data_IF_804788720358
#
_entry.id   IF_804788720358
#
_cell.length_a   1.000
_cell.length_b   1.000
_cell.length_c   1.000
_cell.angle_alpha   90.00
_cell.angle_beta   90.00
_cell.angle_gamma   90.00
#
_symmetry.space_group_name_H-M   'P 1'
#
loop_
_entity.id
_entity.type
_entity.pdbx_description
1 polymer ?
#
# COMPACT_ATOMS: atom_id res chain seq x y z
N UNK A 1 4.64 -25.58 -19.94
CA UNK A 1 4.07 -24.41 -18.69
C UNK A 1 2.63 -24.83 -18.95
N UNK A 2 2.96 -25.87 -17.20
CA UNK A 2 1.80 -25.86 -16.84
C UNK A 2 0.23 -25.14 -16.64
N UNK A 3 -0.94 -25.29 -17.09
CA UNK A 3 -1.55 -24.41 -16.96
C UNK A 3 -2.50 -24.47 -15.65
N UNK A 4 -2.28 -23.52 -15.03
CA UNK A 4 -2.96 -22.76 -13.51
C UNK A 4 -4.32 -23.08 -13.98
N UNK A 5 -4.92 -23.57 -12.94
CA UNK A 5 -6.22 -24.01 -12.85
C UNK A 5 -6.91 -22.12 -12.02
N UNK A 6 -7.64 -21.61 -12.87
CA UNK A 6 -8.14 -20.04 -12.21
C UNK A 6 -9.52 -20.32 -12.14
N UNK A 7 -9.70 -19.94 -10.79
CA UNK A 7 -11.15 -20.06 -10.04
C UNK A 7 -11.32 -18.30 -10.18
N UNK A 8 -12.75 -18.13 -10.91
CA UNK A 8 -13.62 -17.02 -11.03
C UNK A 8 -14.87 -16.80 -10.15
N UNK A 9 -14.76 -15.53 -9.20
CA UNK A 9 -16.18 -15.69 -8.13
C UNK A 9 -17.00 -14.51 -8.71
N UNK A 10 -18.11 -14.27 -8.30
CA UNK A 10 -19.25 -13.02 -8.59
C UNK A 10 -20.14 -13.28 -7.82
N UNK A 11 -20.46 -11.96 -7.09
CA UNK A 11 -21.66 -11.79 -6.77
C UNK A 11 -22.82 -11.97 -7.22
N UNK A 12 -22.94 -11.66 -8.63
CA UNK A 12 -23.94 -11.95 -9.61
C UNK A 12 -24.63 -13.53 -9.12
N UNK A 13 -25.69 -13.68 -8.51
CA UNK A 13 -26.22 -14.68 -7.91
C UNK A 13 -26.75 -15.57 -9.93
N UNK A 14 -26.98 -17.01 -10.08
CA UNK A 14 -27.28 -17.25 -10.79
C UNK A 14 -29.20 -17.41 -10.51
N UNK A 15 -29.87 -16.93 -11.34
CA UNK A 15 -31.17 -16.74 -11.74
C UNK A 15 -31.68 -18.25 -11.51
N UNK A 16 -32.04 -18.46 -10.58
CA UNK A 16 -33.13 -19.34 -10.36
C UNK A 16 -34.37 -19.12 -10.88
N UNK A 17 -35.40 -19.20 -12.22
CA UNK A 17 -36.26 -19.70 -12.60
C UNK A 17 -36.86 -20.20 -11.59
N UNK A 18 -38.27 -19.50 -10.90
CA UNK A 18 -38.88 -19.88 -10.32
C UNK A 18 -40.22 -19.67 -11.25
N UNK A 19 -41.39 -20.40 -11.61
CA UNK A 19 -42.04 -20.68 -12.13
C UNK A 19 -43.36 -21.41 -11.36
N UNK A 20 -44.15 -20.73 -11.00
CA UNK A 20 -45.44 -21.33 -10.38
C UNK A 20 -46.05 -20.22 -9.14
N UNK A 21 -47.10 -18.94 -9.12
CA UNK A 21 -47.94 -19.31 -8.71
C UNK A 21 -48.26 -18.63 -7.32
N UNK A 22 -48.93 -17.71 -6.89
CA UNK A 22 -49.74 -17.22 -5.77
C UNK A 22 -50.00 -16.20 -5.36
N UNK A 23 -51.42 -15.55 -5.78
CA UNK A 23 -52.29 -14.52 -5.57
C UNK A 23 -52.17 -13.96 -4.02
N UNK A 24 -52.29 -12.98 -3.26
CA UNK A 24 -53.39 -12.92 -2.46
C UNK A 24 -52.23 -11.41 -1.68
N UNK A 25 -52.61 -10.44 -2.17
CA UNK A 25 -52.81 -8.94 -1.46
C UNK A 25 -53.16 -8.71 0.09
N UNK A 26 -52.36 -7.85 0.97
CA UNK A 26 -52.47 -6.52 0.92
C UNK A 26 -51.02 -5.74 1.65
N UNK A 27 -50.57 -4.45 1.51
CA UNK A 27 -50.12 -3.59 2.00
C UNK A 27 -49.11 -3.45 3.64
N UNK A 28 -48.14 -2.86 3.79
CA UNK A 28 -47.28 -2.27 4.38
C UNK A 28 -45.95 -1.32 3.60
N UNK A 29 -46.15 -0.20 3.41
CA UNK A 29 -45.09 1.13 3.42
C UNK A 29 -43.90 0.94 3.13
N UNK A 30 -43.15 1.88 2.02
CA UNK A 30 -41.90 2.10 1.89
C UNK A 30 -40.89 2.08 2.98
N UNK A 31 -39.93 1.11 1.92
CA UNK A 31 -38.74 1.76 1.78
C UNK A 31 -37.60 1.44 1.07
N UNK A 32 -37.87 1.86 -0.01
CA UNK A 32 -37.17 1.10 -1.64
C UNK A 32 -35.50 1.31 -1.80
N UNK A 33 -34.79 0.19 -1.51
CA UNK A 33 -33.64 0.09 -1.38
C UNK A 33 -34.06 -1.06 -3.27
N UNK A 34 -33.70 0.18 -4.04
CA UNK A 34 -33.33 -0.46 -5.45
C UNK A 34 -32.45 -1.46 -5.79
N UNK A 35 -32.56 -2.36 -5.53
CA UNK A 35 -31.34 -3.66 -5.60
C UNK A 35 -31.16 -3.13 -7.13
N UNK A 36 -29.78 -2.39 -7.51
CA UNK A 36 -29.49 -1.99 -9.02
C UNK A 36 -28.87 -3.41 -9.24
N UNK A 37 -29.44 -4.31 -10.19
CA UNK A 37 -29.25 -5.29 -11.06
C UNK A 37 -28.13 -5.39 -11.74
N UNK A 38 -26.82 -5.32 -11.01
CA UNK A 38 -25.73 -4.66 -12.61
C UNK A 38 -25.92 -6.04 -13.56
N UNK A 39 -25.91 -5.44 -14.66
CA UNK A 39 -26.11 -6.47 -16.29
C UNK A 39 -24.78 -7.58 -16.18
N UNK A 40 -25.36 -8.55 -16.33
CA UNK A 40 -23.71 -9.23 -16.58
C UNK A 40 -23.44 -8.86 -18.18
N UNK A 41 -22.28 -8.28 -18.04
CA UNK A 41 -21.09 -8.33 -19.01
C UNK A 41 -20.35 -7.01 -19.18
N UNK A 42 -20.72 -6.24 -17.86
CA UNK A 42 -20.30 -4.58 -17.74
C UNK A 42 -19.06 -5.23 -17.26
N UNK A 43 -17.90 -5.68 -16.44
CA UNK A 43 -17.02 -5.78 -16.12
C UNK A 43 -16.28 -7.17 -17.30
N UNK A 44 -16.69 -7.40 -17.76
CA UNK A 44 -16.28 -8.87 -18.55
C UNK A 44 -14.76 -8.40 -19.55
N UNK A 45 -14.14 -7.21 -20.29
CA UNK A 45 -12.84 -6.56 -20.12
C UNK A 45 -12.33 -6.63 -19.23
N UNK A 46 -12.61 -6.23 -17.56
CA UNK A 46 -11.51 -6.19 -17.14
C UNK A 46 -11.08 -7.51 -16.50
N UNK A 47 -12.85 -8.44 -16.39
CA UNK A 47 -12.14 -9.78 -15.59
C UNK A 47 -11.35 -10.55 -16.41
N UNK A 48 -11.06 -10.81 -17.85
CA UNK A 48 -10.60 -10.97 -19.25
C UNK A 48 -8.97 -10.93 -18.96
N UNK A 49 -8.88 -9.25 -18.60
CA UNK A 49 -7.26 -8.88 -18.14
C UNK A 49 -6.57 -9.52 -16.52
N UNK A 50 -8.10 -9.11 -16.20
CA UNK A 50 -7.47 -9.47 -14.67
C UNK A 50 -6.77 -11.09 -14.10
N UNK A 51 -7.46 -12.11 -15.66
CA UNK A 51 -7.66 -13.70 -15.68
C UNK A 51 -6.27 -13.88 -16.33
N UNK A 52 -6.24 -13.21 -17.80
CA UNK A 52 -4.66 -12.97 -17.97
C UNK A 52 -3.35 -13.19 -17.13
N UNK A 53 -3.47 -11.76 -16.28
CA UNK A 53 -2.57 -11.54 -15.51
C UNK A 53 -2.33 -12.53 -14.66
N UNK A 54 -3.20 -12.99 -13.93
CA UNK A 54 -2.98 -14.43 -13.23
C UNK A 54 -2.59 -15.51 -13.53
N UNK A 55 -2.99 -15.57 -14.60
CA UNK A 55 -2.21 -16.39 -15.59
C UNK A 55 -0.44 -16.73 -15.84
N UNK A 56 -0.14 -14.92 -15.79
CA UNK A 56 1.06 -14.68 -16.48
C UNK A 56 2.21 -15.15 -15.34
N UNK A 57 1.73 -15.74 -14.01
CA UNK A 57 2.94 -16.27 -12.75
C UNK A 57 2.72 -14.80 -12.31
N UNK A 58 2.07 -13.32 -12.24
CA UNK A 58 2.55 -12.13 -12.05
C UNK A 58 2.77 -12.00 -10.55
N UNK A 59 3.19 -13.07 -9.60
CA UNK A 59 3.00 -13.04 -7.93
C UNK A 59 2.34 -12.96 -7.31
N UNK A 60 0.64 -12.63 -7.89
CA UNK A 60 -0.67 -12.41 -7.38
C UNK A 60 -0.99 -13.75 -7.09
N UNK A 61 -1.74 -13.38 -6.13
CA UNK A 61 -2.47 -15.40 -6.03
C UNK A 61 -4.12 -15.07 -6.15
N UNK A 62 -4.50 -13.85 -5.26
CA UNK A 62 -5.53 -13.17 -5.07
C UNK A 62 -5.98 -12.23 -5.68
N UNK A 63 -6.95 -11.76 -6.48
CA UNK A 63 -7.19 -10.41 -7.42
C UNK A 63 -8.97 -10.21 -7.24
N UNK A 64 -9.17 -8.98 -6.70
CA UNK A 64 -10.46 -8.78 -6.03
C UNK A 64 -10.70 -7.08 -6.61
N UNK A 65 -12.25 -6.43 -7.29
CA UNK A 65 -12.61 -5.72 -8.08
C UNK A 65 -13.54 -5.04 -6.47
N UNK A 66 -13.35 -3.77 -6.59
CA UNK A 66 -14.46 -3.11 -5.96
C UNK A 66 -15.34 -1.88 -6.58
N UNK A 67 -16.91 -1.78 -5.87
CA UNK A 67 -17.24 -0.69 -6.47
C UNK A 67 -17.65 0.19 -5.43
N UNK A 68 -17.17 1.47 -4.65
CA UNK A 68 -17.62 1.70 -3.43
C UNK A 68 -17.76 0.66 -2.49
N UNK A 69 -16.32 0.53 -2.20
CA UNK A 69 -16.68 -0.69 -1.62
C UNK A 69 -17.15 -1.56 -1.52
N UNK A 70 -18.26 -2.15 -2.32
CA UNK A 70 -18.94 -3.31 -2.80
C UNK A 70 -17.93 -4.00 -3.78
N UNK A 71 -17.80 -5.55 -3.04
CA UNK A 71 -17.13 -6.31 -3.90
C UNK A 71 -18.00 -6.97 -4.60
N UNK A 72 -17.66 -6.74 -6.28
CA UNK A 72 -18.00 -6.93 -7.53
C UNK A 72 -17.86 -8.50 -8.07
N UNK A 73 -16.45 -8.41 -8.06
CA UNK A 73 -16.18 -10.31 -8.26
C UNK A 73 -14.31 -10.44 -7.96
N UNK A 74 -13.84 -11.55 -8.10
CA UNK A 74 -12.53 -12.37 -7.60
C UNK A 74 -12.11 -13.01 -8.29
N UNK A 75 -10.35 -13.19 -8.68
CA UNK A 75 -10.04 -14.18 -9.47
C UNK A 75 -8.87 -14.61 -8.67
N UNK A 76 -9.02 -15.82 -8.41
CA UNK A 76 -7.61 -16.23 -7.65
C UNK A 76 -6.96 -17.90 -8.20
N UNK A 77 -5.49 -18.05 -7.90
CA UNK A 77 -4.78 -19.48 -7.92
C UNK A 77 -4.73 -20.07 -6.84
N UNK A 78 -5.77 -19.72 -5.68
CA UNK A 78 -5.12 -20.32 -4.26
C UNK A 78 -5.28 -21.84 -4.59
N UNK A 79 -6.28 -22.32 -4.98
CA UNK A 79 -5.73 -24.05 -5.44
C UNK A 79 -4.84 -24.68 -6.23
N UNK A 80 -3.69 -23.78 -6.61
CA UNK A 80 -2.81 -24.31 -7.35
C UNK A 80 -1.45 -25.09 -6.16
N UNK A 81 -1.29 -26.33 -6.70
CA UNK A 81 -0.70 -27.34 -6.02
C UNK A 81 0.53 -26.17 -5.28
N UNK A 82 1.42 -25.02 -5.62
CA UNK A 82 2.81 -24.33 -5.72
C UNK A 82 2.20 -23.24 -4.95
N UNK A 83 0.81 -22.65 -4.68
CA UNK A 83 0.20 -21.83 -3.87
C UNK A 83 -0.21 -22.42 -2.74
N UNK A 84 -0.73 -23.71 -2.85
CA UNK A 84 -0.62 -24.37 -1.35
C UNK A 84 0.38 -24.94 -0.71
N UNK A 85 1.51 -25.06 -1.58
CA UNK A 85 2.99 -25.49 -0.73
C UNK A 85 3.40 -24.30 0.29
N UNK A 86 2.85 -22.96 -0.28
CA UNK A 86 3.38 -21.72 0.69
C UNK A 86 3.10 -21.70 1.96
N UNK A 87 4.17 -21.05 2.81
CA UNK A 87 4.31 -21.55 4.30
C UNK A 87 3.37 -19.81 4.84
N UNK A 88 2.61 -20.16 6.02
CA UNK A 88 1.70 -19.36 6.43
C UNK A 88 0.82 -18.76 6.37
N UNK A 89 0.17 -19.48 5.17
CA UNK A 89 -1.17 -19.14 4.08
C UNK A 89 -2.05 -19.93 5.19
N UNK A 90 -3.03 -18.72 5.75
CA UNK A 90 -4.57 -19.30 5.89
C UNK A 90 -4.69 -20.25 4.99
N UNK A 91 -5.14 -21.57 6.00
CA UNK A 91 -6.35 -22.81 5.60
C UNK A 91 -7.44 -22.77 6.45
N UNK A 92 -8.42 -23.47 5.22
CA UNK A 92 -9.77 -23.80 5.81
C UNK A 92 -10.68 -23.56 4.58
N UNK A 93 -12.12 -23.80 4.96
CA UNK A 93 -13.27 -23.84 4.00
C UNK A 93 -13.73 -22.33 3.64
N UNK A 94 -13.17 -21.57 4.74
CA UNK A 94 -13.85 -20.29 4.78
C UNK A 94 -12.65 -19.47 4.24
N UNK A 95 -11.54 -19.60 3.72
CA UNK A 95 -10.63 -18.99 3.13
C UNK A 95 -10.68 -17.57 2.26
N UNK A 96 -12.04 -18.05 1.02
CA UNK A 96 -12.29 -17.17 0.16
C UNK A 96 -13.45 -15.81 0.94
N UNK A 97 -13.88 -16.04 2.27
CA UNK A 97 -14.59 -15.40 3.15
C UNK A 97 -13.58 -14.27 3.47
N UNK A 98 -12.45 -14.91 4.05
CA UNK A 98 -11.24 -14.11 4.77
C UNK A 98 -10.56 -13.15 3.84
N UNK A 99 -10.74 -13.66 2.47
CA UNK A 99 -9.87 -12.43 1.49
C UNK A 99 -10.76 -11.55 0.92
N UNK A 100 -11.82 -11.81 0.92
CA UNK A 100 -12.98 -10.90 0.70
C UNK A 100 -13.19 -9.65 1.79
N UNK A 101 -13.28 -10.16 3.09
CA UNK A 101 -13.22 -9.48 3.76
C UNK A 101 -11.88 -8.36 4.02
N UNK A 102 -10.93 -9.13 4.37
CA UNK A 102 -9.35 -8.26 3.84
C UNK A 102 -9.45 -7.27 2.66
N UNK A 103 -9.94 -7.76 1.72
CA UNK A 103 -10.09 -6.40 1.12
C UNK A 103 -11.01 -5.37 1.10
N UNK A 104 -12.18 -5.50 1.71
CA UNK A 104 -13.23 -4.51 2.48
C UNK A 104 -12.87 -3.52 3.73
N UNK A 105 -11.65 -4.49 4.27
CA UNK A 105 -11.38 -4.22 5.40
C UNK A 105 -10.13 -2.57 5.18
N UNK A 106 -9.23 -2.80 4.21
CA UNK A 106 -7.90 -2.81 3.51
C UNK A 106 -8.60 -1.25 2.64
N UNK A 107 -9.73 -1.23 1.92
CA UNK A 107 -10.34 -0.11 1.18
C UNK A 107 -10.94 0.48 2.40
N UNK A 108 -11.50 0.18 3.08
CA UNK A 108 -12.11 1.26 4.89
C UNK A 108 -10.57 1.91 4.95
N UNK A 109 -9.29 1.42 5.71
CA UNK A 109 -8.21 2.09 5.99
C UNK A 109 -7.52 2.62 4.87
N UNK A 110 -7.75 2.53 4.02
CA UNK A 110 -7.38 3.43 2.54
C UNK A 110 -8.12 4.55 2.46
N UNK A 111 -9.26 4.79 2.81
CA UNK A 111 -9.91 5.55 2.69
C UNK A 111 -10.07 6.77 3.74
N UNK A 112 -9.47 5.96 4.87
CA UNK A 112 -9.46 6.84 6.22
C UNK A 112 -8.13 7.90 6.40
N UNK A 113 -7.07 7.05 5.50
CA UNK A 113 -5.94 7.47 5.51
C UNK A 113 -5.47 8.46 4.43
N UNK A 114 -6.68 8.44 3.39
CA UNK A 114 -6.55 9.29 2.48
C UNK A 114 -6.72 10.75 2.78
N UNK A 115 -8.29 10.63 3.52
CA UNK A 115 -8.46 11.69 4.17
C UNK A 115 -7.69 12.77 5.29
N UNK A 116 -6.93 11.97 6.18
CA UNK A 116 -5.72 12.35 6.54
C UNK A 116 -4.40 13.07 5.74
N UNK A 117 -3.87 12.20 4.68
CA UNK A 117 -3.24 12.79 3.73
C UNK A 117 -3.50 14.03 2.97
N UNK A 118 -5.05 13.98 2.67
CA UNK A 118 -5.66 15.21 1.98
C UNK A 118 -4.91 16.68 2.43
N UNK A 119 -4.16 16.80 3.54
CA UNK A 119 -3.79 17.97 4.08
C UNK A 119 -2.57 18.16 3.76
N UNK A 120 -1.90 17.26 2.75
CA UNK A 120 -0.69 17.26 2.11
C UNK A 120 -0.93 18.09 0.58
N UNK A 121 -2.03 18.28 0.32
CA UNK A 121 -2.15 19.12 -0.72
C UNK A 121 -1.00 18.20 -2.14
N UNK A 122 -1.39 16.83 -1.91
CA UNK A 122 -0.44 16.18 -3.26
C UNK A 122 -1.78 15.33 -4.17
N UNK A 123 -2.28 15.46 -3.72
CA UNK A 123 -3.92 14.87 -4.57
C UNK A 123 -4.05 13.83 -3.63
N UNK A 124 -4.97 12.78 -4.15
CA UNK A 124 -5.62 11.51 -3.89
C UNK A 124 -4.94 10.44 -3.30
N UNK A 125 -5.04 9.75 -2.86
CA UNK A 125 -4.22 8.07 -2.55
C UNK A 125 -4.53 7.75 -3.11
N UNK A 126 -3.87 6.85 -4.14
CA UNK A 126 -4.04 5.70 -5.56
C UNK A 126 -3.61 4.82 -5.15
N UNK A 127 -2.38 4.34 -4.51
CA UNK A 127 -2.42 2.98 -4.34
C UNK A 127 -1.59 2.43 -3.21
N UNK A 128 -1.71 1.63 -2.37
CA UNK A 128 -1.64 1.23 -1.09
C UNK A 128 -0.62 -0.08 -1.00
N UNK A 129 0.63 -0.54 -0.51
CA UNK A 129 1.11 -1.35 -0.74
C UNK A 129 1.66 -1.51 1.07
N UNK A 130 0.82 -2.75 1.20
CA UNK A 130 0.91 -3.74 2.95
C UNK A 130 1.68 -4.91 2.78
N UNK A 131 3.19 -4.80 2.95
CA UNK A 131 4.09 -5.71 2.94
C UNK A 131 4.07 -6.30 4.74
N UNK A 132 3.44 -7.31 5.09
CA UNK A 132 3.76 -8.53 6.18
C UNK A 132 4.48 -9.45 6.36
N UNK A 133 5.47 -10.09 6.97
CA UNK A 133 6.12 -11.05 6.93
C UNK A 133 5.72 -12.59 6.07
N UNK A 134 4.84 -12.65 5.73
CA UNK A 134 3.39 -13.83 5.23
C UNK A 134 2.54 -13.31 3.87
N UNK A 135 2.41 -11.79 4.01
CA UNK A 135 1.77 -11.64 2.88
C UNK A 135 2.42 -10.31 2.36
N UNK A 136 1.53 -9.89 0.96
CA UNK A 136 1.52 -8.15 0.62
C UNK A 136 -0.09 -8.15 0.30
N UNK A 137 -0.32 -7.26 0.76
CA UNK A 137 -2.03 -6.66 -0.32
C UNK A 137 -1.15 -5.22 -0.98
N UNK A 138 -1.80 -5.55 -2.01
CA UNK A 138 -1.79 -4.30 -2.78
C UNK A 138 -3.04 -3.67 -3.06
N UNK A 139 -3.59 -2.14 -2.61
CA UNK A 139 -4.77 -1.26 -3.67
C UNK A 139 -4.22 -0.51 -4.11
N UNK A 140 -4.88 -1.12 -5.19
CA UNK A 140 -4.99 0.22 -6.59
C UNK A 140 -5.96 0.87 -7.04
N UNK A 141 -6.21 2.54 -6.66
CA UNK A 141 -7.49 2.82 -7.44
C UNK A 141 -7.79 2.90 -8.84
N UNK A 142 -8.50 2.60 -9.64
CA UNK A 142 -8.76 2.70 -11.09
C UNK A 142 -9.16 4.35 -11.37
N UNK A 143 -10.16 4.24 -10.77
CA UNK A 143 -10.71 5.66 -10.52
C UNK A 143 -11.50 5.95 -9.53
N UNK A 144 -12.44 7.17 -9.21
CA UNK A 144 -13.24 7.54 -8.05
C UNK A 144 -13.86 6.32 -8.20
N UNK A 145 -13.83 5.57 -6.38
CA UNK A 145 -14.84 4.77 -6.18
C UNK A 145 -14.56 3.34 -6.64
N UNK A 146 -13.82 3.40 -8.14
CA UNK A 146 -13.42 1.83 -8.23
C UNK A 146 -12.17 1.24 -7.78
N UNK A 147 -11.97 0.07 -7.40
CA UNK A 147 -10.18 -0.27 -7.26
C UNK A 147 -10.46 -1.06 -7.17
N UNK A 148 -8.74 -2.37 -7.15
CA UNK A 148 -8.33 -3.33 -7.19
C UNK A 148 -7.52 -3.77 -6.07
N UNK A 149 -7.89 -4.91 -5.72
CA UNK A 149 -7.28 -5.76 -4.05
C UNK A 149 -6.72 -6.74 -4.93
N UNK A 150 -5.11 -6.45 -4.96
CA UNK A 150 -4.31 -7.81 -5.09
C UNK A 150 -3.51 -8.29 -4.08
N UNK A 151 -3.51 -9.47 -3.83
CA UNK A 151 -2.54 -10.35 -2.27
C UNK A 151 -2.10 -11.20 -2.85
N UNK A 152 -0.74 -11.11 -2.35
CA UNK A 152 0.31 -12.46 -3.00
C UNK A 152 0.47 -12.64 -1.12
N UNK A 153 1.13 -14.10 -1.12
CA UNK A 153 1.10 -14.99 -0.07
C UNK A 153 3.11 -15.52 -0.44
N UNK A 154 3.13 -14.98 -1.36
CA UNK A 154 5.12 -14.44 -1.34
C UNK A 154 5.74 -13.58 -0.79
N UNK A 155 6.06 -13.14 0.26
CA UNK A 155 6.39 -11.91 0.46
C UNK A 155 7.91 -11.92 -0.41
N UNK A 156 8.26 -12.34 -0.43
CA UNK A 156 9.96 -12.57 -1.43
C UNK A 156 9.52 -12.07 -3.18
N UNK A 157 8.32 -12.19 -3.25
CA UNK A 157 7.64 -11.69 -4.63
C UNK A 157 7.16 -10.12 -4.59
N UNK A 158 7.06 -9.52 -2.98
CA UNK A 158 6.66 -7.83 -3.55
C UNK A 158 6.82 -7.32 -4.48
N UNK A 159 7.72 -7.19 -4.67
CA UNK A 159 7.91 -5.64 -5.82
C UNK A 159 7.67 -6.48 -7.19
N UNK A 160 7.54 -7.61 -7.41
CA UNK A 160 7.09 -8.35 -8.38
C UNK A 160 5.20 -8.45 -8.64
N UNK A 161 4.28 -8.53 -7.52
CA UNK A 161 3.02 -8.13 -7.38
C UNK A 161 2.77 -6.88 -7.34
N UNK A 162 3.61 -5.97 -7.20
CA UNK A 162 3.68 -4.52 -6.51
C UNK A 162 3.55 -3.57 -8.45
N UNK A 163 4.38 -4.42 -9.22
CA UNK A 163 5.06 -4.03 -10.62
C UNK A 163 3.51 -4.47 -11.09
N UNK A 164 3.47 -5.64 -11.21
CA UNK A 164 2.32 -6.51 -11.86
C UNK A 164 0.94 -5.58 -11.65
N UNK A 165 0.65 -5.32 -10.75
CA UNK A 165 -0.86 -4.46 -10.13
C UNK A 165 -0.66 -3.29 -11.09
N UNK A 166 0.40 -2.64 -11.00
CA UNK A 166 0.08 -1.61 -11.36
C UNK A 166 0.42 -1.14 -13.14
N UNK A 167 0.86 -2.50 -13.18
CA UNK A 167 0.71 -2.71 -15.08
C UNK A 167 -0.66 -3.25 -15.55
N UNK A 168 -1.11 -4.23 -14.47
CA UNK A 168 -2.61 -4.29 -15.17
C UNK A 168 -3.43 -3.19 -14.77
N UNK A 169 -3.30 -2.50 -13.75
CA UNK A 169 -3.98 -0.75 -13.82
C UNK A 169 -4.08 -0.30 -15.43
N UNK A 170 -2.69 0.21 -15.45
CA UNK A 170 -2.12 0.75 -16.82
C UNK A 170 -2.71 0.18 -17.84
N UNK A 171 -2.84 -0.56 -17.83
CA UNK A 171 -3.14 -1.58 -18.92
C UNK A 171 -5.34 -1.55 -19.14
N UNK A 172 -6.46 -1.59 -17.92
CA UNK A 172 -7.27 -1.32 -17.81
C UNK A 172 -7.87 0.32 -18.13
N UNK A 173 -6.94 0.98 -17.78
CA UNK A 173 -6.97 2.47 -17.88
C UNK A 173 -7.18 2.87 -19.40
N UNK A 174 -5.62 2.05 -20.09
CA UNK A 174 -5.35 2.35 -21.44
C UNK A 174 -6.63 2.22 -22.23
N UNK A 175 -7.40 0.61 -21.69
CA UNK A 175 -8.69 -0.23 -22.68
C UNK A 175 -10.10 1.21 -22.45
N UNK A 176 -10.02 2.18 -21.15
CA UNK A 176 -11.13 3.02 -20.77
C UNK A 176 -10.71 3.97 -21.41
N UNK A 177 -9.82 4.42 -21.80
CA UNK A 177 -9.08 5.81 -22.32
C UNK A 177 -9.16 6.66 -21.14
N UNK A 178 -7.98 5.98 -19.90
CA UNK A 178 -7.70 6.99 -18.57
C UNK A 178 -6.18 6.87 -19.02
N UNK A 179 -5.79 8.42 -18.61
CA UNK A 179 -4.44 8.67 -18.43
C UNK A 179 -3.58 7.55 -17.83
N UNK A 180 -2.60 7.21 -17.72
CA UNK A 180 -1.33 6.18 -17.24
C UNK A 180 -1.05 7.62 -15.76
N UNK A 181 -0.88 6.88 -14.93
CA UNK A 181 -0.68 7.48 -13.53
C UNK A 181 0.89 7.24 -13.16
N UNK A 182 1.49 6.00 -14.04
CA UNK A 182 2.99 5.34 -13.90
C UNK A 182 3.04 5.05 -11.98
N UNK A 183 1.58 4.62 -11.61
CA UNK A 183 1.58 4.37 -10.38
C UNK A 183 2.50 3.03 -9.85
N UNK A 184 3.39 4.09 -8.04
CA UNK A 184 4.57 3.14 -8.37
C UNK A 184 5.93 3.34 -8.92
N UNK A 185 5.80 4.56 -10.00
CA UNK A 185 6.86 4.99 -10.48
C UNK A 185 7.69 4.04 -11.50
N UNK A 186 7.27 3.50 -11.95
CA UNK A 186 7.87 1.72 -12.55
C UNK A 186 8.28 2.31 -13.83
N UNK A 187 8.19 2.77 -14.37
CA UNK A 187 8.33 3.14 -15.90
C UNK A 187 9.26 3.85 -15.64
N UNK A 188 10.08 4.21 -14.67
CA UNK A 188 11.47 4.73 -15.07
C UNK A 188 12.63 3.59 -13.95
N UNK A 189 13.18 2.54 -14.73
CA UNK A 189 13.94 1.88 -14.31
C UNK A 189 15.05 1.95 -13.46
N UNK A 190 15.49 3.19 -13.63
CA UNK A 190 16.98 4.17 -12.99
C UNK A 190 16.86 4.47 -11.60
N UNK A 191 17.16 4.22 -10.43
CA UNK A 191 18.09 4.93 -9.83
C UNK A 191 19.08 6.28 -9.70
N UNK A 192 18.44 7.43 -9.98
CA UNK A 192 19.56 8.48 -9.84
C UNK A 192 20.45 8.33 -8.94
N UNK A 193 22.02 8.64 -9.38
CA UNK A 193 22.63 8.41 -8.56
C UNK A 193 22.25 9.70 -7.77
N UNK A 194 23.10 9.70 -5.96
CA UNK A 194 22.97 10.26 -4.90
C UNK A 194 23.66 11.39 -5.77
N UNK A 195 23.01 12.45 -5.83
CA UNK A 195 23.57 13.51 -5.48
C UNK A 195 23.99 13.99 -4.47
N UNK A 196 25.38 14.72 -4.30
CA UNK A 196 25.67 14.99 -2.95
C UNK A 196 25.71 16.08 -3.05
N UNK A 197 24.65 16.50 -1.82
CA UNK A 197 23.74 18.26 -2.12
C UNK A 197 24.48 18.91 -0.92
N UNK A 198 24.61 20.05 -1.47
CA UNK A 198 24.81 21.12 -0.16
C UNK A 198 24.29 20.71 1.13
N UNK A 199 25.22 20.94 2.11
CA UNK A 199 24.40 20.75 3.81
C UNK A 199 23.93 22.20 3.79
N UNK A 200 24.20 23.36 3.20
CA UNK A 200 23.15 24.38 3.61
C UNK A 200 21.60 24.67 2.53
N UNK A 201 21.69 23.22 2.16
CA UNK A 201 20.36 23.13 1.18
C UNK A 201 19.60 21.92 1.94
N UNK A 202 20.01 21.44 2.97
CA UNK A 202 19.53 20.32 3.86
C UNK A 202 18.91 20.51 4.81
N UNK A 203 17.69 20.22 5.33
CA UNK A 203 17.33 20.90 6.99
C UNK A 203 16.91 19.15 7.89
N UNK A 204 17.88 19.61 8.88
CA UNK A 204 18.20 18.76 9.59
C UNK A 204 16.88 19.07 11.34
N UNK A 205 15.98 18.47 11.45
CA UNK A 205 15.26 18.54 12.67
C UNK A 205 15.59 17.68 13.85
N UNK A 206 15.58 17.76 14.79
CA UNK A 206 15.42 16.87 16.17
C UNK A 206 16.45 17.17 16.72
N UNK A 207 17.34 15.75 17.40
CA UNK A 207 18.25 15.38 18.94
C UNK A 207 19.42 15.10 17.85
N UNK A 208 19.30 15.69 16.59
CA UNK A 208 21.25 15.12 15.70
C UNK A 208 22.17 15.37 16.67
N UNK A 209 22.39 16.28 16.73
CA UNK A 209 23.52 16.50 17.94
C UNK A 209 24.03 16.26 19.31
N UNK A 210 22.94 15.28 19.94
CA UNK A 210 23.32 14.92 21.00
C UNK A 210 24.01 13.53 21.21
N UNK A 211 23.46 12.68 20.30
CA UNK A 211 23.84 11.47 20.70
C UNK A 211 24.79 10.70 19.49
N UNK A 212 26.48 10.80 19.50
CA UNK A 212 27.19 9.91 18.45
C UNK A 212 26.52 8.65 17.07
N UNK A 213 25.87 8.60 17.39
CA UNK A 213 24.89 7.34 16.88
C UNK A 213 23.98 7.74 16.14
N UNK A 214 22.81 8.91 16.56
CA UNK A 214 22.09 9.51 15.89
C UNK A 214 22.30 10.73 15.30
N UNK A 215 23.95 11.08 15.50
CA UNK A 215 24.73 11.94 14.68
C UNK A 215 25.07 11.45 12.92
N UNK A 216 25.25 10.13 13.63
CA UNK A 216 26.04 9.01 12.28
C UNK A 216 24.52 8.84 11.53
N UNK A 217 23.69 8.28 12.19
CA UNK A 217 22.50 8.21 11.40
C UNK A 217 22.11 9.32 10.26
N UNK A 218 21.85 10.40 10.76
CA UNK A 218 21.75 11.54 10.44
C UNK A 218 22.38 11.77 9.15
N UNK A 219 23.59 12.08 9.32
CA UNK A 219 24.67 12.04 8.28
C UNK A 219 24.47 11.28 6.85
N UNK A 220 24.30 9.92 7.20
CA UNK A 220 23.95 8.59 6.01
C UNK A 220 22.57 8.96 5.52
N UNK A 221 22.11 9.12 6.08
CA UNK A 221 20.43 9.92 5.98
C UNK A 221 20.98 11.29 4.73
N UNK A 222 21.51 12.27 5.49
CA UNK A 222 21.73 13.19 4.16
C UNK A 222 22.45 12.94 3.16
N UNK A 223 23.18 12.09 2.92
CA UNK A 223 23.74 11.70 1.75
C UNK A 223 22.90 10.81 0.87
N UNK A 224 21.58 10.81 1.00
CA UNK A 224 20.59 10.01 0.38
C UNK A 224 19.61 10.72 -0.15
N UNK A 225 19.10 11.65 0.90
CA UNK A 225 17.82 12.85 0.64
C UNK A 225 18.55 13.99 -0.41
N UNK A 226 17.67 13.98 -1.65
CA UNK A 226 17.78 14.41 -2.92
C UNK A 226 16.81 15.27 -3.57
N UNK A 227 16.71 16.49 -4.20
CA UNK A 227 15.79 16.90 -5.33
C UNK A 227 15.01 15.94 -6.00
N UNK A 228 15.36 14.77 -6.81
CA UNK A 228 15.46 13.86 -7.47
C UNK A 228 14.52 12.90 -7.16
N UNK A 229 14.65 12.29 -6.06
CA UNK A 229 14.02 11.01 -5.85
C UNK A 229 13.67 11.25 -4.39
N UNK A 230 14.64 11.53 -2.96
CA UNK A 230 14.05 11.18 -1.99
C UNK A 230 14.36 12.71 -1.09
N UNK A 231 12.94 12.67 -0.93
CA UNK A 231 13.25 14.36 -0.61
C UNK A 231 12.84 14.70 0.75
N UNK A 232 12.70 13.83 1.83
CA UNK A 232 12.12 13.96 2.64
C UNK A 232 12.41 11.74 3.56
N UNK A 233 13.54 11.91 4.95
CA UNK A 233 13.68 10.70 5.33
C UNK A 233 13.91 11.26 6.78
N UNK A 234 13.04 10.53 7.84
CA UNK A 234 13.03 10.60 9.19
C UNK A 234 12.77 9.12 9.91
N UNK A 235 14.03 9.14 11.27
CA UNK A 235 14.21 8.16 12.01
C UNK A 235 12.75 8.62 13.27
N UNK A 236 12.69 7.66 13.75
CA UNK A 236 11.84 7.58 14.81
C UNK A 236 12.42 6.30 15.45
N UNK A 237 12.38 6.16 17.01
CA UNK A 237 12.75 5.57 17.77
C UNK A 237 11.74 5.22 19.37
N UNK A 238 11.64 4.46 19.86
CA UNK A 238 10.16 4.49 20.52
C UNK A 238 8.60 5.09 20.01
N UNK A 239 8.28 5.42 18.58
CA UNK A 239 7.31 6.39 18.74
C UNK A 239 8.33 8.07 18.61
N UNK A 240 9.17 8.18 18.81
CA UNK A 240 9.38 9.65 18.67
C UNK A 240 10.37 9.68 18.01
N UNK A 241 10.21 11.37 17.51
CA UNK A 241 11.19 11.55 16.19
C UNK A 241 12.97 11.61 16.94
N UNK A 242 13.34 11.30 16.62
CA UNK A 242 15.17 11.24 16.45
C UNK A 242 15.47 12.32 15.66
N UNK A 243 15.26 12.10 14.63
CA UNK A 243 15.51 13.39 13.78
C UNK A 243 14.89 13.13 12.46
N UNK A 244 15.10 13.83 11.61
CA UNK A 244 14.47 13.99 10.03
C UNK A 244 15.33 14.97 9.10
N UNK A 245 15.66 14.67 8.09
CA UNK A 245 16.87 15.22 6.95
C UNK A 245 15.33 15.66 5.46
N UNK A 246 15.66 16.78 5.56
CA UNK A 246 14.85 16.97 4.03
C UNK A 246 15.56 18.16 3.39
N UNK A 247 15.09 18.26 1.84
CA UNK A 247 15.50 18.97 1.16
C UNK A 247 14.52 20.11 0.33
N UNK A 248 13.59 20.01 1.38
CA UNK A 248 11.99 20.66 0.87
C UNK A 248 11.86 22.42 0.03
N UNK A 249 12.95 22.52 0.82
CA UNK A 249 13.36 24.32 0.51
C UNK A 249 14.55 23.90 -1.11
N UNK A 250 14.36 22.96 -1.55
CA UNK A 250 15.41 23.04 -3.01
C UNK A 250 14.55 23.61 -4.21
N UNK A 251 15.06 25.19 -4.59
CA UNK A 251 14.60 25.58 -5.59
C UNK A 251 13.40 24.58 -6.90
N UNK A 252 14.21 23.35 -7.24
CA UNK A 252 13.70 22.71 -8.20
C UNK A 252 12.59 21.51 -7.84
N UNK A 253 12.33 22.07 -6.48
CA UNK A 253 10.91 21.45 -6.04
C UNK A 253 9.88 22.48 -5.54
N UNK A 254 9.85 23.80 -5.80
CA UNK A 254 9.27 25.16 -5.92
C UNK A 254 7.96 24.79 -6.03
N UNK A 255 7.71 24.07 -7.47
CA UNK A 255 6.14 23.91 -8.25
C UNK A 255 5.50 23.32 -6.96
N UNK A 256 6.11 22.05 -6.61
CA UNK A 256 5.48 21.13 -5.09
C UNK A 256 4.62 21.72 -4.01
N UNK A 257 5.48 23.56 -3.85
CA UNK A 257 4.63 24.16 -2.94
C UNK A 257 4.05 25.52 -3.50
N UNK A 258 3.41 24.97 -4.32
CA UNK A 258 2.28 26.27 -4.48
C UNK A 258 1.33 26.51 -3.40
N UNK A 259 0.80 25.61 -3.13
CA UNK A 259 -0.57 25.73 -2.07
C UNK A 259 -0.23 24.75 -0.28
N UNK A 260 0.97 24.77 -0.35
CA UNK A 260 1.64 24.37 0.99
C UNK A 260 2.91 24.95 1.21
N UNK A 261 3.29 25.10 2.64
CA UNK A 261 4.95 25.39 2.64
C UNK A 261 5.36 24.71 2.98
N UNK A 262 7.03 24.11 2.67
CA UNK A 262 7.80 23.11 3.00
C UNK A 262 7.42 22.92 4.08
N UNK A 263 7.25 23.88 5.39
CA UNK A 263 7.35 23.90 6.66
C UNK A 263 5.99 22.73 7.35
N UNK A 264 5.31 23.68 6.69
CA UNK A 264 3.86 22.79 6.87
C UNK A 264 3.49 21.47 6.52
N UNK A 265 4.48 21.14 5.42
CA UNK A 265 4.22 19.67 5.01
C UNK A 265 5.42 18.79 5.59
N UNK A 266 6.32 19.62 6.10
CA UNK A 266 7.23 18.87 6.92
C UNK A 266 6.37 18.47 8.47
N UNK A 267 5.76 19.06 8.71
CA UNK A 267 4.89 19.07 10.23
C UNK A 267 3.84 17.67 9.77
N UNK A 268 3.52 18.02 8.76
CA UNK A 268 2.43 16.82 7.97
C UNK A 268 3.29 15.58 7.91
N UNK A 269 4.63 14.90 8.12
CA UNK A 269 5.41 14.18 7.78
C UNK A 269 5.32 13.70 8.83
N UNK A 270 5.86 14.53 9.87
CA UNK A 270 6.01 14.71 11.44
C UNK A 270 4.91 13.70 11.96
N UNK A 271 3.83 14.34 11.84
CA UNK A 271 2.23 13.36 12.39
C UNK A 271 2.60 11.90 11.82
N UNK A 272 2.73 11.59 10.38
CA UNK A 272 2.25 10.85 9.76
C UNK A 272 3.69 9.83 10.73
N UNK A 273 4.70 9.62 10.60
CA UNK A 273 5.85 9.27 11.44
C UNK A 273 5.51 9.08 13.04
N UNK A 274 4.43 9.94 14.37
CA UNK A 274 3.89 9.69 15.21
C UNK A 274 2.66 8.78 15.31
N UNK A 275 2.11 8.55 13.35
CA UNK A 275 1.04 7.88 13.93
C UNK A 275 1.24 6.16 13.35
N UNK A 276 2.96 5.95 13.10
CA UNK A 276 3.20 4.63 12.57
C UNK A 276 2.86 3.72 13.06
N UNK A 277 3.00 3.56 14.15
CA UNK A 277 2.23 2.39 15.75
C UNK A 277 0.70 1.86 15.10
N UNK A 278 0.11 3.33 14.67
CA UNK A 278 -1.41 3.32 14.79
C UNK A 278 -1.33 2.49 13.44
N UNK A 279 -0.77 3.28 12.11
CA UNK A 279 -0.97 2.38 10.69
C UNK A 279 -0.82 1.10 10.66
N UNK A 280 0.28 0.83 11.69
CA UNK A 280 0.75 -0.80 11.49
C UNK A 280 -0.61 -1.83 12.20
N UNK A 281 -0.99 -0.92 13.37
CA UNK A 281 -2.18 -2.01 14.21
C UNK A 281 -3.37 -1.93 12.74
N UNK A 282 -3.38 -0.69 12.08
CA UNK A 282 -4.90 -1.03 11.62
C UNK A 282 -4.45 -1.40 10.19
N UNK A 283 -3.56 -1.22 9.61
CA UNK A 283 -3.33 -2.04 8.21
C UNK A 283 -2.89 -3.59 8.86
N UNK A 284 -2.09 -3.89 9.38
CA UNK A 284 -2.04 -5.33 10.13
C UNK A 284 -3.74 -5.89 10.41
N UNK A 285 -4.79 -5.21 11.56
CA UNK A 285 -5.73 -5.70 11.26
C UNK A 285 -6.45 -5.96 10.24
N UNK A 286 -6.56 -5.04 9.27
CA UNK A 286 -6.71 -5.27 7.71
C UNK A 286 -6.72 -6.34 6.99
N UNK A 287 -5.48 -6.81 7.46
CA UNK A 287 -4.98 -7.82 6.51
C UNK A 287 -4.87 -9.10 7.30
N UNK A 288 -5.11 -9.07 8.56
CA UNK A 288 -5.18 -10.37 9.36
C UNK A 288 -5.76 -11.65 9.03
N UNK A 289 -7.09 -11.74 7.94
CA UNK A 289 -7.38 -12.97 8.01
C UNK A 289 -6.71 -13.64 6.60
N UNK A 290 -5.56 -12.81 6.16
CA UNK A 290 -4.94 -13.73 5.49
C UNK A 290 -3.40 -13.48 5.85
N UNK A 291 -2.81 -12.73 6.50
CA UNK A 291 -2.00 -12.73 7.03
C UNK A 291 -1.48 -12.26 8.79
N UNK A 292 -0.39 -13.16 9.47
CA UNK A 292 -0.37 -13.43 10.70
C UNK A 292 0.64 -12.60 11.33
N UNK A 293 1.52 -12.04 10.59
CA UNK A 293 2.42 -11.65 10.65
C UNK A 293 2.46 -9.92 10.71
N UNK A 294 3.04 -9.09 11.96
CA UNK A 294 3.05 -7.46 11.18
C UNK A 294 2.65 -6.97 10.28
N UNK A 295 2.88 -5.70 10.01
CA UNK A 295 3.15 -4.74 8.53
C UNK A 295 4.89 -4.72 8.90
N UNK A 296 5.54 -4.83 7.84
CA UNK A 296 7.03 -4.32 7.98
C UNK A 296 7.48 -2.80 6.71
N UNK A 297 6.75 -3.12 6.09
CA UNK A 297 6.67 -1.59 4.76
C UNK A 297 5.17 -1.51 4.40
N UNK A 298 5.01 -0.46 4.34
CA UNK A 298 3.93 0.38 4.08
C UNK A 298 4.50 1.41 2.98
N UNK A 299 3.69 1.17 2.22
CA UNK A 299 3.90 2.63 0.70
C UNK A 299 2.32 3.40 0.68
N UNK A 300 2.11 4.60 0.34
CA UNK A 300 0.82 5.01 0.76
C UNK A 300 1.18 6.03 -0.63
N UNK A 301 1.00 6.29 -1.64
CA UNK A 301 0.63 6.86 -2.98
C UNK A 301 0.16 7.68 -3.37
N UNK A 302 -0.01 8.90 -3.10
CA UNK A 302 -1.00 9.88 -3.99
C UNK A 302 -0.55 10.47 -5.42
N UNK A 303 -1.31 11.00 -5.96
CA UNK A 303 -1.07 11.60 -7.38
C UNK A 303 -0.24 11.91 -7.47
N UNK A 304 0.75 13.09 -6.75
CA UNK A 304 2.10 13.60 -6.85
C UNK A 304 2.99 12.36 -6.37
N UNK A 305 3.27 11.94 -5.51
CA UNK A 305 4.21 10.99 -5.28
C UNK A 305 3.97 9.95 -3.91
N UNK A 306 5.23 9.70 -2.98
CA UNK A 306 4.75 8.72 -2.15
C UNK A 306 5.17 8.96 -0.21
N UNK A 307 4.54 8.81 0.27
CA UNK A 307 4.92 8.00 1.90
C UNK A 307 5.09 6.57 2.04
N UNK A 308 6.25 6.70 2.49
CA UNK A 308 6.96 5.20 3.07
C UNK A 308 6.84 5.31 4.80
N UNK A 309 6.50 4.07 5.11
CA UNK A 309 6.58 3.78 6.66
C UNK A 309 7.45 2.46 6.29
N UNK A 310 8.74 2.87 7.03
CA UNK A 310 9.14 0.84 7.36
C UNK A 310 9.99 0.78 8.63
N UNK A 311 9.03 -0.22 8.60
CA UNK A 311 9.22 -0.81 10.52
C UNK A 311 10.42 -1.76 10.64
N UNK A 312 11.36 -1.22 11.32
CA UNK A 312 12.73 -1.80 11.29
C UNK A 312 12.46 -3.02 12.54
N UNK A 313 11.72 -2.66 13.78
CA UNK A 313 11.11 -3.24 14.45
C UNK A 313 9.60 -2.86 15.53
N UNK A 314 9.79 -3.45 16.29
CA UNK A 314 8.92 -2.83 17.29
C UNK A 314 8.94 -1.31 18.26
N UNK A 315 8.51 -0.59 17.39
CA UNK A 315 9.36 1.00 18.15
C UNK A 315 9.85 1.86 17.37
N UNK A 316 10.67 1.34 16.11
CA UNK A 316 11.36 1.99 15.30
C UNK A 316 11.02 1.73 14.09
N UNK A 317 11.17 2.89 13.55
CA UNK A 317 10.91 3.01 12.11
C UNK A 317 11.59 4.27 11.18
N UNK A 318 11.25 4.02 10.19
CA UNK A 318 11.91 4.62 9.21
C UNK A 318 10.48 5.47 8.15
N UNK A 319 10.68 6.95 8.22
CA UNK A 319 9.33 7.75 7.07
C UNK A 319 10.21 8.28 6.16
N UNK A 320 9.95 7.99 4.85
CA UNK A 320 10.53 8.22 3.68
C UNK A 320 9.63 9.16 2.76
N UNK A 321 9.62 9.82 2.00
CA UNK A 321 8.90 10.74 1.16
C UNK A 321 9.69 11.15 -0.76
N UNK A 322 8.57 10.83 -1.04
CA UNK A 322 9.04 11.51 -2.66
C UNK A 322 7.75 12.22 -3.39
N UNK A 323 8.39 13.40 -3.42
CA UNK A 323 6.87 14.50 -4.01
C UNK A 323 7.16 14.25 -5.54
N UNK A 324 7.66 13.21 -6.08
CA UNK A 324 7.61 12.74 -7.52
C UNK A 324 7.11 11.39 -7.80
N UNK A 325 5.97 11.24 -8.37
CA UNK A 325 5.53 10.05 -8.56
C UNK A 325 6.23 8.80 -9.89
N UNK A 326 6.64 9.54 -10.63
CA UNK A 326 7.85 8.78 -11.16
C UNK A 326 8.74 8.19 -10.94
N UNK A 327 9.14 8.94 -9.59
CA UNK A 327 10.35 7.96 -9.01
C UNK A 327 10.33 7.04 -7.62
N UNK A 328 9.07 7.40 -7.48
CA UNK A 328 8.84 6.49 -6.11
C UNK A 328 9.23 4.90 -6.44
N UNK A 329 9.42 4.06 -7.11
CA UNK A 329 10.39 3.21 -7.15
C UNK A 329 11.44 3.56 -7.01
N UNK A 330 12.09 4.46 -7.23
CA UNK A 330 13.73 5.18 -6.86
C UNK A 330 14.10 5.30 -5.53
N UNK A 331 12.93 6.35 -5.19
CA UNK A 331 13.21 6.29 -3.46
C UNK A 331 12.86 5.20 -2.67
N UNK A 332 11.88 4.59 -3.04
CA UNK A 332 11.74 3.35 -2.22
C UNK A 332 12.79 1.95 -2.02
N UNK A 333 13.48 2.44 -3.30
CA UNK A 333 14.80 1.14 -3.89
C UNK A 333 15.76 2.00 -2.28
N UNK A 334 15.82 3.27 -2.39
CA UNK A 334 16.79 3.96 -1.52
C UNK A 334 16.82 3.48 -0.36
N UNK A 335 15.62 3.94 0.23
CA UNK A 335 15.11 3.52 1.37
C UNK A 335 15.17 2.24 1.94
N UNK A 336 15.50 0.87 0.76
CA UNK A 336 15.55 -0.18 1.24
C UNK A 336 16.83 -0.64 1.67
N UNK A 337 17.78 0.63 0.60
CA UNK A 337 19.33 -0.06 0.79
C UNK A 337 19.47 0.99 2.13
N UNK A 338 19.36 1.75 2.85
CA UNK A 338 19.09 2.69 3.72
C UNK A 338 19.03 1.41 5.26
N UNK A 339 18.07 0.97 5.04
CA UNK A 339 17.48 0.09 6.19
C UNK A 339 18.71 -1.17 6.56
N UNK A 340 19.76 -2.15 6.21
CA UNK A 340 20.24 -2.65 6.97
C UNK A 340 21.71 -1.63 7.54
N UNK A 341 22.00 -0.56 6.77
CA UNK A 341 22.91 0.34 7.87
C UNK A 341 22.54 1.09 8.95
N UNK A 342 20.84 1.00 9.24
CA UNK A 342 19.63 1.65 10.31
C UNK A 342 20.14 0.07 11.34
N UNK A 343 20.14 -0.66 10.77
CA UNK A 343 19.79 -2.36 11.69
C UNK A 343 21.13 -2.37 12.28
N UNK A 344 22.31 -2.11 11.52
CA UNK A 344 24.03 -1.98 11.98
C UNK A 344 24.10 -1.09 13.31
N UNK A 345 23.84 0.82 12.95
CA UNK A 345 23.66 1.04 13.85
C UNK A 345 22.86 1.02 15.22
N UNK A 346 21.66 0.14 14.97
CA UNK A 346 20.89 0.02 15.93
C UNK A 346 20.53 -1.20 16.31
N UNK A 347 21.45 -2.07 16.54
CA UNK A 347 21.44 -3.79 16.48
C UNK A 347 20.34 -3.90 17.84
N UNK A 348 19.40 -5.12 17.30
CA UNK A 348 18.33 -5.31 18.41
C UNK A 348 19.04 -5.36 19.58
N UNK A 349 18.24 -5.44 20.37
CA UNK A 349 18.86 -5.97 21.95
C UNK A 349 18.35 -7.48 21.96
N UNK A 350 20.17 -8.40 22.10
CA UNK A 350 20.43 -9.49 22.15
C UNK A 350 19.20 -10.34 22.90
N UNK A 351 18.39 -10.89 23.13
CA UNK A 351 17.50 -11.28 23.72
C UNK A 351 16.57 -10.79 24.72
N UNK A 352 15.81 -9.56 24.22
CA UNK A 352 14.46 -9.14 24.75
C UNK A 352 13.60 -10.26 24.69
N UNK A 353 13.44 -10.83 25.67
CA UNK A 353 12.03 -10.84 26.16
C UNK A 353 10.87 -10.27 26.24
N UNK A 354 10.11 -10.35 25.41
CA UNK A 354 9.00 -9.55 25.55
C UNK A 354 8.15 -9.29 27.11
N UNK A 355 8.02 -8.61 27.55
CA UNK A 355 7.28 -8.76 28.66
C UNK A 355 6.16 -9.11 28.56
N UNK A 356 5.22 -10.45 28.93
CA UNK A 356 3.72 -10.53 28.41
C UNK A 356 2.98 -9.65 28.88
N UNK A 357 2.80 -8.53 28.55
CA UNK A 357 2.02 -7.31 28.79
C UNK A 357 1.80 -6.14 28.36
N UNK A 358 2.51 -6.05 27.45
CA UNK A 358 2.67 -4.55 26.29
C UNK A 358 1.67 -4.70 24.43
N UNK A 359 0.42 -5.69 24.79
CA UNK A 359 -0.58 -5.27 24.24
C UNK A 359 -2.23 -5.51 24.31
N UNK A 360 -2.32 -4.41 25.06
CA UNK A 360 -4.00 -4.12 25.50
C UNK A 360 -3.47 -2.56 25.33
N UNK A 361 -4.15 -2.14 23.71
CA UNK A 361 -4.50 -1.34 23.08
C UNK A 361 -5.21 -1.10 22.12
#
# INVERSE_FOLDING_TARGET
MATRRLTVQTDLAPQATLDGTREGVLAGGQAGAREETRPRGVYEPVVDQCREFLARDSGVHHLAHYTGGIWDFALHVLADPAVRALPGRAEGPDLRSGYRQAGRMLIFQVERVGDYLADLRSGTLVRTVVESGDCVAVYVSLRPQVALVGITLDPARVWEADRGMAELIAGIRERVRLPDEDLGGFRRNAVPAAHAMSADLLTVYGDAGVDPVIRRAARITAAEVGPLDLHYLAYYDDFSLKFSVDCLTHPDLADYFTDISPEARRAKYGEVGDRAGVLAGDFGHAVRLVSRSRPRRLVLDVQQGAVFVRWLDTGRHLVGVTLDQSMVAAAERRLDMLRPRFEELFPLPAGGVVPPGALTL
#
